data_IF_653669063478
#
_entry.id   IF_653669063478
#
_cell.length_a   1.000
_cell.length_b   1.000
_cell.length_c   1.000
_cell.angle_alpha   90.00
_cell.angle_beta   90.00
_cell.angle_gamma   90.00
#
_symmetry.space_group_name_H-M   'P 1'
#
loop_
_entity.id
_entity.type
_entity.pdbx_description
1 polymer ?
#
# COMPACT_ATOMS: atom_id res chain seq x y z
N UNK A 1 21.43 64.42 31.15
CA UNK A 1 21.62 62.97 31.02
C UNK A 1 20.11 62.22 31.78
N UNK A 2 19.93 61.21 30.82
CA UNK A 2 19.55 60.02 30.77
C UNK A 2 19.16 59.40 29.35
N UNK A 3 20.41 58.49 29.46
CA UNK A 3 19.87 57.04 28.05
C UNK A 3 19.02 56.17 27.91
N UNK A 4 19.00 55.41 27.11
CA UNK A 4 18.38 54.13 26.90
C UNK A 4 16.91 54.14 26.36
N UNK A 5 16.63 53.32 25.74
CA UNK A 5 16.95 52.22 24.66
C UNK A 5 16.19 51.88 23.42
N UNK A 6 16.89 51.96 22.12
CA UNK A 6 16.32 51.33 21.11
C UNK A 6 16.21 49.40 21.49
N UNK A 7 14.88 49.01 21.82
CA UNK A 7 15.18 47.17 21.55
C UNK A 7 15.31 47.18 19.77
N UNK A 8 15.96 46.36 19.10
CA UNK A 8 16.17 45.82 17.47
C UNK A 8 15.61 44.42 17.85
N UNK A 9 14.56 43.99 17.21
CA UNK A 9 14.36 42.95 17.23
C UNK A 9 14.83 42.14 16.21
N UNK A 10 15.98 41.16 16.33
CA UNK A 10 16.16 40.41 15.15
C UNK A 10 15.07 39.45 15.08
N UNK A 11 14.25 39.79 13.37
CA UNK A 11 13.85 38.83 13.03
C UNK A 11 14.76 37.17 12.52
N UNK A 12 15.21 36.45 12.96
CA UNK A 12 16.22 35.54 12.62
C UNK A 12 14.81 34.61 10.98
N UNK A 13 14.94 34.85 9.87
CA UNK A 13 14.89 33.77 8.24
C UNK A 13 15.82 32.95 8.83
N UNK A 14 15.12 31.50 9.44
CA UNK A 14 15.52 30.29 8.73
C UNK A 14 15.55 30.21 7.39
N UNK A 15 16.49 30.11 6.91
CA UNK A 15 16.06 29.97 4.81
C UNK A 15 17.04 28.93 5.09
N UNK A 16 15.81 27.48 4.93
CA UNK A 16 16.39 26.30 4.64
C UNK A 16 17.19 26.10 3.49
N UNK A 17 18.15 26.00 2.65
CA UNK A 17 18.94 26.28 2.17
C UNK A 17 18.85 25.40 0.65
N UNK A 18 18.49 25.41 -0.71
CA UNK A 18 18.17 24.58 -1.56
C UNK A 18 19.08 23.57 -1.71
N UNK A 19 20.33 23.75 -1.30
CA UNK A 19 21.13 22.71 -1.48
C UNK A 19 20.87 21.14 -0.62
N UNK A 20 20.19 21.68 0.73
CA UNK A 20 19.87 20.31 0.82
C UNK A 20 18.87 19.42 0.63
N UNK A 21 17.93 19.91 -0.17
CA UNK A 21 17.03 19.38 -0.96
C UNK A 21 17.15 18.74 -2.29
N UNK A 22 18.27 19.34 -2.32
CA UNK A 22 18.65 18.76 -3.96
C UNK A 22 19.69 17.47 -3.58
N UNK A 23 20.75 17.65 -2.59
CA UNK A 23 21.44 16.67 -2.01
C UNK A 23 20.61 15.20 -1.66
N UNK A 24 19.50 15.49 -1.40
CA UNK A 24 18.28 14.64 -0.80
C UNK A 24 17.53 13.43 -1.89
N UNK A 25 17.34 14.10 -3.11
CA UNK A 25 16.90 13.72 -4.16
C UNK A 25 17.79 13.06 -5.21
N UNK A 26 18.72 13.85 -4.82
CA UNK A 26 19.89 12.80 -6.18
C UNK A 26 20.86 11.01 -5.84
N UNK A 27 19.33 10.85 -5.39
CA UNK A 27 19.48 9.30 -4.95
C UNK A 27 17.98 8.43 -5.01
N UNK A 28 17.05 9.26 -5.73
CA UNK A 28 16.29 8.80 -5.69
C UNK A 28 15.43 7.73 -7.11
N UNK A 29 14.96 6.64 -6.82
CA UNK A 29 14.66 6.03 -7.64
C UNK A 29 13.26 6.58 -9.06
N UNK A 30 13.53 6.17 -10.18
CA UNK A 30 12.82 6.83 -11.27
C UNK A 30 10.96 5.78 -10.50
N UNK A 31 11.23 4.90 -10.15
CA UNK A 31 10.26 3.80 -9.51
C UNK A 31 10.52 3.37 -8.17
N UNK A 32 9.49 3.50 -7.41
CA UNK A 32 9.74 2.87 -5.92
C UNK A 32 8.43 1.54 -5.77
N UNK A 33 8.33 0.32 -5.21
CA UNK A 33 7.42 -0.56 -5.22
C UNK A 33 7.52 -0.74 -3.45
N UNK A 34 6.59 -0.79 -2.99
CA UNK A 34 6.15 -1.48 -1.71
C UNK A 34 5.59 -2.85 -1.55
N UNK A 35 5.87 -3.67 -1.17
CA UNK A 35 5.31 -5.20 -1.43
C UNK A 35 4.75 -5.44 0.26
N UNK A 36 3.24 -6.12 0.08
CA UNK A 36 2.99 -6.79 1.19
C UNK A 36 2.95 -7.70 1.24
N UNK A 37 3.63 -8.87 2.30
CA UNK A 37 2.75 -10.27 2.07
C UNK A 37 1.67 -10.62 2.83
N UNK A 38 1.31 -11.83 2.80
CA UNK A 38 0.38 -12.47 3.58
C UNK A 38 0.78 -12.86 4.55
N UNK A 39 -0.67 -13.72 5.06
CA UNK A 39 -0.11 -13.96 6.41
C UNK A 39 0.86 -15.21 6.90
N UNK A 40 1.08 -15.39 8.20
CA UNK A 40 2.35 -16.21 8.50
C UNK A 40 3.32 -16.36 7.69
N UNK A 41 3.42 -15.59 6.34
CA UNK A 41 5.00 -15.68 5.91
C UNK A 41 6.04 -14.84 6.63
N UNK A 42 6.98 -15.45 6.53
CA UNK A 42 8.24 -14.54 7.09
C UNK A 42 8.36 -13.65 6.50
N UNK A 43 9.08 -12.26 7.36
CA UNK A 43 9.72 -11.05 6.91
C UNK A 43 10.09 -11.08 5.21
N UNK A 44 9.21 -10.06 4.41
CA UNK A 44 9.78 -10.33 2.89
C UNK A 44 8.77 -9.88 2.20
N UNK A 45 8.52 -9.92 1.08
CA UNK A 45 7.38 -9.94 0.15
C UNK A 45 6.10 -10.88 -0.12
N UNK A 46 6.57 -12.01 0.30
CA UNK A 46 5.74 -13.05 -0.01
C UNK A 46 5.20 -13.33 -1.00
N UNK A 47 3.95 -13.46 -1.41
CA UNK A 47 3.71 -14.19 -2.93
C UNK A 47 3.12 -12.49 -3.13
N UNK A 48 3.03 -11.77 -2.78
CA UNK A 48 3.47 -9.98 -3.76
C UNK A 48 4.78 -10.26 -4.94
N UNK A 49 5.61 -11.05 -4.10
CA UNK A 49 6.86 -10.48 -4.79
C UNK A 49 7.13 -11.14 -5.95
N UNK A 50 6.24 -11.93 -6.69
CA UNK A 50 5.79 -12.15 -8.15
C UNK A 50 5.84 -10.79 -9.05
N UNK A 51 4.75 -10.09 -8.40
CA UNK A 51 4.48 -8.86 -9.23
C UNK A 51 5.40 -7.98 -8.88
N UNK A 52 6.23 -7.53 -7.52
CA UNK A 52 7.08 -6.83 -7.19
C UNK A 52 8.22 -7.29 -8.22
N UNK A 53 9.05 -8.88 -8.73
CA UNK A 53 9.87 -8.68 -9.13
C UNK A 53 9.89 -8.55 -10.54
N UNK A 54 8.60 -8.42 -11.12
CA UNK A 54 8.30 -8.39 -12.72
C UNK A 54 8.37 -6.65 -12.62
N UNK A 55 7.53 -5.94 -11.81
CA UNK A 55 7.75 -4.85 -12.42
C UNK A 55 9.79 -4.58 -12.30
N UNK A 56 10.70 -4.40 -11.42
CA UNK A 56 11.60 -4.29 -10.91
C UNK A 56 12.41 -4.66 -12.34
N UNK A 57 11.95 -6.05 -13.10
CA UNK A 57 12.85 -6.28 -14.24
C UNK A 57 12.42 -5.54 -15.53
N UNK A 58 11.32 -4.94 -15.58
CA UNK A 58 10.81 -4.53 -16.73
C UNK A 58 10.99 -3.22 -17.01
N UNK A 59 11.39 -2.59 -15.93
CA UNK A 59 11.73 -1.49 -15.55
C UNK A 59 13.13 -0.69 -15.11
N UNK A 60 14.35 -0.70 -15.56
CA UNK A 60 15.68 -0.56 -15.08
C UNK A 60 15.37 1.18 -13.84
N UNK A 61 16.22 0.76 -13.03
CA UNK A 61 16.21 1.60 -12.08
C UNK A 61 15.00 1.85 -10.97
N UNK A 62 14.30 0.95 -11.27
CA UNK A 62 13.28 0.69 -9.91
C UNK A 62 13.79 -0.01 -8.68
N UNK A 63 13.16 0.78 -7.68
CA UNK A 63 13.75 -0.11 -6.00
C UNK A 63 12.55 -0.81 -5.85
N UNK A 64 12.58 -1.29 -4.33
CA UNK A 64 11.21 -1.98 -3.92
C UNK A 64 11.76 -2.03 -2.52
N UNK A 65 10.93 -1.85 -1.56
CA UNK A 65 10.98 -2.48 0.20
C UNK A 65 9.66 -3.30 0.46
N UNK A 66 10.02 -4.25 1.20
CA UNK A 66 8.75 -4.60 2.21
C UNK A 66 8.04 -4.27 3.21
N UNK A 67 6.81 -4.11 3.29
CA UNK A 67 6.35 -3.59 4.36
C UNK A 67 6.65 -4.29 5.64
N UNK A 68 6.76 -3.39 6.74
CA UNK A 68 7.25 -4.79 7.59
C UNK A 68 5.98 -4.25 8.84
N UNK A 69 5.59 -5.47 9.12
CA UNK A 69 4.28 -5.85 9.92
C UNK A 69 4.26 -6.87 10.04
N UNK A 70 3.06 -7.11 10.55
CA UNK A 70 3.18 -9.36 11.62
C UNK A 70 3.07 -9.78 10.44
N UNK A 71 1.85 -9.37 10.04
CA UNK A 71 1.37 -10.86 9.27
C UNK A 71 0.73 -11.52 9.08
N UNK A 72 0.06 -11.42 10.57
CA UNK A 72 -0.16 -12.58 11.53
C UNK A 72 -1.63 -13.08 11.82
N UNK A 73 -2.17 -14.11 11.73
CA UNK A 73 -3.71 -14.36 12.46
C UNK A 73 -3.36 -15.31 13.57
N UNK A 74 -2.99 -14.79 14.76
CA UNK A 74 -2.73 -15.35 15.63
C UNK A 74 -1.96 -16.37 16.11
N UNK A 75 -1.33 -17.31 14.76
CA UNK A 75 0.44 -18.12 15.03
C UNK A 75 1.06 -17.81 15.72
N UNK A 76 1.47 -18.74 16.41
CA UNK A 76 3.01 -18.41 17.02
C UNK A 76 4.22 -18.56 15.89
N UNK A 77 4.11 -19.25 14.78
CA UNK A 77 5.51 -18.47 14.07
C UNK A 77 5.21 -17.33 13.29
N UNK A 78 4.22 -16.60 13.71
CA UNK A 78 4.24 -15.12 13.65
C UNK A 78 4.34 -14.15 14.60
N UNK A 79 4.77 -14.36 15.94
CA UNK A 79 4.86 -13.81 16.81
C UNK A 79 3.36 -14.04 17.71
N UNK A 80 2.21 -14.63 17.25
CA UNK A 80 1.10 -14.59 17.92
C UNK A 80 0.19 -13.59 18.08
N UNK A 81 0.55 -12.41 17.14
CA UNK A 81 -0.37 -11.41 16.95
C UNK A 81 -1.64 -11.83 16.41
N UNK A 82 -2.70 -11.33 16.82
CA UNK A 82 -3.89 -11.59 16.04
C UNK A 82 -4.47 -11.11 14.75
N UNK A 83 -5.24 -11.29 14.00
CA UNK A 83 -5.25 -11.12 12.73
C UNK A 83 -5.96 -9.57 12.33
N UNK A 84 -6.93 -8.65 13.46
CA UNK A 84 -7.41 -7.79 13.42
C UNK A 84 -6.15 -6.70 13.94
N UNK A 85 -5.56 -7.04 14.44
CA UNK A 85 -3.97 -6.34 15.26
C UNK A 85 -2.96 -6.34 14.45
N UNK A 86 -2.78 -7.50 13.47
CA UNK A 86 -2.17 -7.53 12.31
C UNK A 86 -2.52 -6.61 11.50
N UNK A 87 -3.59 -6.57 10.51
CA UNK A 87 -4.57 -5.74 9.86
C UNK A 87 -3.99 -4.37 10.11
N UNK A 88 -4.58 -4.10 11.49
CA UNK A 88 -4.49 -2.53 12.27
C UNK A 88 -2.97 -1.88 12.12
N UNK A 89 -2.28 -2.66 12.49
CA UNK A 89 -1.11 -2.34 12.65
C UNK A 89 -0.33 -2.36 11.06
N UNK A 90 -0.23 -3.22 10.32
CA UNK A 90 0.02 -3.06 8.91
C UNK A 90 -0.52 -2.08 8.15
N UNK A 91 -1.87 -1.71 8.17
CA UNK A 91 -2.43 -0.13 7.58
C UNK A 91 -1.92 0.73 8.10
N UNK A 92 -1.03 1.32 9.18
CA UNK A 92 -0.78 1.99 9.80
C UNK A 92 0.96 2.23 9.07
N UNK A 93 1.44 0.68 9.03
CA UNK A 93 2.77 0.86 9.11
C UNK A 93 2.83 0.95 6.84
N UNK A 94 1.91 0.21 6.41
CA UNK A 94 1.97 0.91 5.22
C UNK A 94 1.77 2.19 4.93
N UNK A 95 0.92 3.40 5.68
CA UNK A 95 1.03 4.84 5.68
C UNK A 95 2.73 5.14 6.31
N UNK A 96 3.08 5.01 7.33
CA UNK A 96 4.53 5.18 7.54
C UNK A 96 5.34 5.05 6.83
N UNK A 97 5.76 3.92 5.72
CA UNK A 97 6.52 3.88 4.83
C UNK A 97 6.19 4.35 3.82
N UNK A 98 5.19 4.79 2.90
CA UNK A 98 5.07 5.27 1.89
C UNK A 98 4.87 6.73 2.45
N UNK A 99 4.44 7.58 3.49
CA UNK A 99 4.42 8.92 3.69
C UNK A 99 6.20 9.31 3.43
N UNK A 100 7.08 8.21 4.44
CA UNK A 100 8.53 8.66 4.57
C UNK A 100 9.17 8.61 3.60
N UNK A 101 9.04 7.53 2.39
CA UNK A 101 9.50 7.47 1.42
C UNK A 101 9.03 9.00 0.40
N UNK A 102 8.00 9.26 0.52
CA UNK A 102 7.22 10.11 -0.50
C UNK A 102 8.11 11.52 -0.03
N UNK A 103 8.25 11.82 1.38
CA UNK A 103 9.03 12.80 2.03
C UNK A 103 10.65 12.87 1.62
N UNK A 104 11.63 12.02 0.95
CA UNK A 104 12.16 11.73 1.03
C UNK A 104 12.75 11.62 -0.77
N UNK A 105 11.94 11.31 -1.69
CA UNK A 105 12.22 11.26 -2.75
C UNK A 105 10.07 11.68 -3.31
N UNK A 106 10.06 12.83 -3.35
CA UNK A 106 8.58 13.58 -3.71
C UNK A 106 8.04 13.37 -5.54
N UNK A 107 9.47 13.45 -5.96
CA UNK A 107 9.15 12.87 -7.86
C UNK A 107 8.75 11.60 -8.57
N UNK A 108 9.50 10.31 -7.16
CA UNK A 108 9.13 9.31 -7.39
C UNK A 108 8.17 8.57 -7.47
N UNK A 109 7.94 7.84 -8.38
CA UNK A 109 6.55 7.25 -9.01
C UNK A 109 6.40 5.74 -7.94
N UNK A 110 5.34 5.77 -7.09
CA UNK A 110 5.22 4.68 -5.87
C UNK A 110 3.87 3.82 -6.38
N UNK A 111 4.15 2.55 -6.21
CA UNK A 111 3.68 1.44 -6.82
C UNK A 111 3.16 0.38 -5.81
N UNK A 112 2.10 -0.29 -5.60
CA UNK A 112 1.99 -0.53 -4.50
C UNK A 112 1.14 -2.21 -4.40
N UNK A 113 1.70 -3.23 -3.79
CA UNK A 113 2.09 -4.05 -4.56
C UNK A 113 1.52 -5.43 -2.86
N UNK A 114 0.08 -5.81 -2.69
CA UNK A 114 -0.37 -6.17 -1.47
C UNK A 114 -1.01 -7.88 -1.83
N UNK A 115 -0.62 -9.11 -1.18
CA UNK A 115 -1.01 -10.15 -1.40
C UNK A 115 -2.28 -10.32 -0.05
N UNK A 116 -3.34 -11.23 0.02
CA UNK A 116 -4.01 -11.23 1.10
C UNK A 116 -3.97 -10.40 1.78
N UNK A 117 -3.66 -10.65 3.18
CA UNK A 117 -4.12 -9.32 4.63
C UNK A 117 -2.71 -8.20 3.63
N UNK A 118 -1.81 -8.76 3.06
CA UNK A 118 -1.07 -7.34 2.30
C UNK A 118 -1.77 -6.35 1.69
N UNK A 119 -2.97 -7.25 0.67
CA UNK A 119 -3.62 -6.32 -0.18
C UNK A 119 -4.78 -5.29 0.90
N UNK A 120 -5.03 -6.42 1.94
CA UNK A 120 -5.97 -5.66 3.23
C UNK A 120 -5.88 -4.55 3.39
N UNK A 121 -4.29 -4.53 3.86
CA UNK A 121 -3.52 -3.30 5.10
C UNK A 121 -3.45 -2.56 3.56
N UNK A 122 -3.16 -2.51 2.23
CA UNK A 122 -2.60 -1.47 1.31
C UNK A 122 -3.79 -0.67 0.96
N UNK A 123 -5.11 -1.75 0.90
CA UNK A 123 -5.83 -1.07 0.62
C UNK A 123 -7.14 -0.16 1.48
N UNK A 124 -6.59 -0.54 2.59
CA UNK A 124 -6.93 0.46 4.00
C UNK A 124 -6.39 1.74 4.00
N UNK A 125 -4.94 1.49 3.44
CA UNK A 125 -4.43 2.45 3.73
C UNK A 125 -4.14 3.68 2.69
N UNK A 126 -4.60 3.12 1.48
CA UNK A 126 -4.75 4.13 0.49
C UNK A 126 -6.33 4.81 -0.28
N UNK A 127 -7.07 3.75 0.19
CA UNK A 127 -8.56 4.07 0.18
C UNK A 127 -9.12 4.68 1.37
N UNK A 128 -8.56 4.47 2.38
CA UNK A 128 -9.08 5.13 3.49
C UNK A 128 -10.49 4.18 3.89
N UNK A 129 -11.56 4.66 4.22
CA UNK A 129 -12.87 4.09 4.83
C UNK A 129 -12.91 3.12 6.08
N UNK A 130 -12.41 3.10 6.83
CA UNK A 130 -12.07 1.98 7.81
C UNK A 130 -12.06 0.86 7.78
N UNK A 131 -12.37 -0.14 8.31
CA UNK A 131 -12.34 -1.45 8.68
C UNK A 131 -12.29 -1.76 9.83
N UNK A 132 -13.68 -1.97 9.99
CA UNK A 132 -14.30 -2.82 11.21
C UNK A 132 -13.79 -4.50 11.57
N UNK A 133 -13.23 -5.04 10.13
CA UNK A 133 -12.46 -6.74 11.09
C UNK A 133 -11.21 -6.32 11.61
N UNK A 134 -10.82 -5.16 11.70
CA UNK A 134 -9.30 -4.82 12.21
C UNK A 134 -9.54 -3.62 12.71
N UNK A 135 -10.82 -3.16 13.66
CA UNK A 135 -10.82 -2.35 14.60
C UNK A 135 -10.45 -0.91 14.02
N UNK A 136 -10.16 -0.76 12.86
CA UNK A 136 -10.01 0.51 12.12
C UNK A 136 -11.36 1.34 11.97
N UNK A 137 -11.81 2.12 12.95
CA UNK A 137 -12.69 3.11 12.85
C UNK A 137 -13.07 4.41 12.34
N UNK A 138 -11.82 5.31 12.09
CA UNK A 138 -11.03 6.02 11.18
C UNK A 138 -11.35 6.02 10.04
N UNK A 139 -12.29 6.73 9.00
CA UNK A 139 -12.20 6.49 7.69
C UNK A 139 -11.83 7.05 6.69
N UNK A 140 -10.77 8.24 7.68
CA UNK A 140 -9.50 9.13 6.74
C UNK A 140 -8.46 8.12 5.93
N UNK A 141 -7.93 8.73 4.79
CA UNK A 141 -7.10 8.03 4.24
C UNK A 141 -5.68 8.00 5.05
N UNK A 142 -4.91 7.37 5.67
CA UNK A 142 -3.64 7.62 6.16
C UNK A 142 -2.68 7.93 5.63
N UNK A 143 -2.30 7.79 4.17
CA UNK A 143 -1.33 7.74 3.31
C UNK A 143 -1.55 9.80 3.27
N UNK A 144 -0.33 10.57 3.16
CA UNK A 144 -0.66 11.82 2.96
C UNK A 144 -0.70 12.11 1.44
N UNK A 145 -1.51 13.10 0.87
CA UNK A 145 -1.90 13.78 0.04
C UNK A 145 -0.53 13.68 -1.13
N UNK A 146 0.67 14.36 -0.95
CA UNK A 146 1.29 13.96 -1.55
C UNK A 146 1.99 12.88 -2.24
N UNK A 147 1.71 11.80 -1.26
CA UNK A 147 2.02 10.52 -1.42
C UNK A 147 1.05 10.19 -2.47
N UNK A 148 -0.04 10.25 -2.33
CA UNK A 148 -1.40 9.85 -3.14
C UNK A 148 -1.17 10.66 -4.35
N UNK A 149 -0.39 11.32 -4.89
CA UNK A 149 -0.39 11.59 -5.93
C UNK A 149 0.37 11.32 -6.42
N UNK A 150 1.23 10.41 -6.15
CA UNK A 150 3.11 9.61 -6.72
C UNK A 150 2.50 8.21 -6.92
N UNK A 151 1.32 7.59 -6.07
CA UNK A 151 0.52 6.84 -6.25
C UNK A 151 0.55 6.26 -7.55
N UNK A 152 1.04 5.97 -8.43
CA UNK A 152 0.54 5.49 -10.08
C UNK A 152 0.05 4.03 -10.31
N UNK A 153 0.38 3.26 -9.58
CA UNK A 153 -0.98 2.05 -9.29
C UNK A 153 -0.86 0.97 -7.94
N UNK A 154 -1.45 0.34 -7.85
CA UNK A 154 -2.06 -0.38 -6.74
C UNK A 154 -2.50 -1.87 -7.37
N UNK A 155 -1.85 -2.86 -6.98
CA UNK A 155 -1.94 -4.37 -6.96
C UNK A 155 -2.27 -4.70 -5.93
N UNK A 156 -3.53 -5.56 -5.86
CA UNK A 156 -4.20 -6.53 -4.58
C UNK A 156 -4.57 -7.52 -4.92
N UNK A 157 -3.82 -9.05 -4.34
CA UNK A 157 -4.49 -9.94 -5.16
C UNK A 157 -4.71 -10.91 -3.68
N UNK A 158 -5.93 -11.44 -3.59
CA UNK A 158 -6.81 -11.77 -2.75
C UNK A 158 -7.27 -11.54 -1.69
N UNK A 159 -7.65 -9.66 -1.48
CA UNK A 159 -7.43 -8.64 -0.72
C UNK A 159 -9.07 -9.33 -0.02
N UNK A 160 -8.63 -9.85 1.18
CA UNK A 160 -10.35 -9.87 2.36
C UNK A 160 -11.24 -8.92 2.19
N UNK A 161 -10.59 -7.50 1.29
CA UNK A 161 -11.40 -6.47 1.34
C UNK A 161 -12.11 -5.94 0.22
N UNK A 162 -12.34 -7.72 -0.80
CA UNK A 162 -12.99 -7.44 -1.67
C UNK A 162 -14.10 -7.80 -2.10
N UNK A 163 -15.01 -6.96 -2.50
CA UNK A 163 -16.54 -6.78 -3.05
C UNK A 163 -17.09 -7.19 -4.27
N UNK A 164 -17.51 -7.85 -5.16
CA UNK A 164 -18.42 -7.43 -6.31
C UNK A 164 -18.77 -6.45 -6.72
N UNK A 165 -18.76 -5.98 -7.58
CA UNK A 165 -19.32 -4.76 -8.53
C UNK A 165 -18.37 -3.79 -8.13
N UNK A 166 -17.39 -3.87 -7.70
CA UNK A 166 -16.43 -2.44 -8.03
C UNK A 166 -15.46 -2.01 -8.95
N UNK A 167 -15.51 -1.17 -9.75
CA UNK A 167 -14.66 -0.60 -10.60
C UNK A 167 -13.40 -1.18 -11.32
N UNK A 168 -12.40 -1.47 -9.86
CA UNK A 168 -11.07 -1.82 -9.86
C UNK A 168 -11.05 -3.70 -9.87
N UNK A 169 -12.48 -4.07 -9.87
CA UNK A 169 -12.37 -5.56 -9.42
C UNK A 169 -11.66 -6.21 -10.92
N UNK A 170 -11.14 -7.39 -11.13
CA UNK A 170 -10.67 -8.40 -11.93
C UNK A 170 -10.83 -9.28 -10.90
N UNK A 171 -11.35 -10.82 -12.01
CA UNK A 171 -11.27 -12.28 -11.71
C UNK A 171 -12.93 -12.08 -11.58
N UNK A 172 -13.23 -13.94 -11.32
CA UNK A 172 -14.77 -13.90 -11.44
C UNK A 172 -15.45 -14.15 -10.11
N UNK A 173 -15.22 -13.50 -9.37
CA UNK A 173 -15.53 -13.34 -7.62
C UNK A 173 -16.74 -12.95 -8.11
N UNK A 174 -18.54 -13.23 -7.79
CA UNK A 174 -19.15 -12.74 -7.94
C UNK A 174 -19.65 -12.27 -6.18
N UNK A 175 -18.88 -12.41 -5.15
CA UNK A 175 -19.12 -12.46 -4.08
C UNK A 175 -18.57 -11.64 -3.08
N UNK A 176 -18.19 -11.32 -1.92
CA UNK A 176 -17.57 -10.68 -1.36
C UNK A 176 -16.26 -11.34 -0.34
N UNK A 177 -15.32 -10.99 0.21
CA UNK A 177 -14.90 -11.84 1.51
C UNK A 177 -15.20 -11.40 2.75
N UNK A 178 -14.36 -12.15 3.23
CA UNK A 178 -14.88 -12.20 5.06
C UNK A 178 -14.40 -10.50 5.57
N UNK A 179 -13.91 -9.78 5.30
CA UNK A 179 -13.35 -8.07 5.80
C UNK A 179 -13.75 -7.19 4.47
N UNK A 180 -15.32 -7.56 3.89
CA UNK A 180 -15.84 -6.90 2.23
C UNK A 180 -15.81 -5.35 2.92
N UNK A 181 -15.13 -4.39 1.87
CA UNK A 181 -15.77 -3.29 2.07
C UNK A 181 -17.31 -3.24 1.80
N UNK A 182 -17.63 -2.21 2.14
CA UNK A 182 -19.00 -1.75 1.89
C UNK A 182 -19.72 -2.05 0.17
N UNK A 183 -20.66 -2.75 0.17
CA UNK A 183 -20.93 -2.22 -1.72
C UNK A 183 -21.07 -0.96 -2.31
N UNK A 184 -21.54 0.01 -1.00
CA UNK A 184 -21.60 1.27 -1.77
C UNK A 184 -20.41 2.38 -1.68
N UNK A 185 -19.48 1.65 -0.98
CA UNK A 185 -18.01 2.21 -1.11
C UNK A 185 -17.41 2.84 -2.22
N UNK A 186 -17.06 4.12 -1.98
CA UNK A 186 -16.17 3.98 -3.69
C UNK A 186 -14.54 4.24 -3.24
N UNK A 187 -13.55 3.79 -3.56
CA UNK A 187 -12.42 4.36 -3.34
C UNK A 187 -12.01 5.59 -4.28
N UNK A 188 -11.44 6.34 -3.95
CA UNK A 188 -11.16 7.85 -4.58
C UNK A 188 -10.16 8.31 -5.79
N UNK A 189 -9.57 6.59 -5.37
CA UNK A 189 -7.87 6.18 -6.15
C UNK A 189 -8.45 4.76 -6.76
N UNK A 190 -9.42 4.44 -7.24
CA UNK A 190 -10.28 3.30 -7.51
C UNK A 190 -9.19 2.97 -9.13
N UNK A 191 -9.49 4.23 -10.03
CA UNK A 191 -8.51 3.95 -11.32
C UNK A 191 -7.19 3.86 -11.50
N UNK A 192 -6.58 3.84 -10.29
CA UNK A 192 -5.31 3.17 -9.97
C UNK A 192 -5.21 2.21 -9.37
N UNK A 193 -6.18 1.72 -9.38
CA UNK A 193 -6.17 0.29 -8.55
C UNK A 193 -6.79 -1.28 -9.37
N UNK A 194 -5.71 -2.44 -9.49
CA UNK A 194 -6.54 -3.78 -9.77
C UNK A 194 -6.44 -4.61 -8.51
N UNK A 195 -7.85 -4.92 -7.90
CA UNK A 195 -7.98 -6.33 -6.74
C UNK A 195 -8.41 -7.31 -7.83
N UNK A 196 -7.73 -8.32 -7.65
CA UNK A 196 -7.90 -9.72 -7.90
C UNK A 196 -8.24 -10.48 -7.31
N UNK A 197 -9.92 -11.12 -8.07
CA UNK A 197 -10.55 -12.36 -7.06
C UNK A 197 -11.27 -13.22 -7.48
N UNK A 198 -11.02 -14.27 -7.39
CA UNK A 198 -11.64 -15.31 -8.39
C UNK A 198 -12.81 -16.22 -7.39
N UNK A 199 -13.76 -16.48 -8.08
CA UNK A 199 -14.78 -17.39 -7.60
C UNK A 199 -14.64 -18.78 -6.00
N UNK A 200 -13.46 -19.67 -6.70
CA UNK A 200 -13.30 -20.36 -5.84
C UNK A 200 -12.22 -20.10 -4.53
N UNK A 201 -11.89 -19.00 -4.64
CA UNK A 201 -10.97 -17.98 -3.01
C UNK A 201 -11.89 -18.14 -2.31
N UNK A 202 -11.61 -18.50 -0.55
CA UNK A 202 -12.54 -18.92 0.51
C UNK A 202 -11.90 -17.74 1.11
N UNK A 203 -11.47 -16.78 0.97
CA UNK A 203 -11.61 -15.29 1.65
C UNK A 203 -11.39 -14.12 1.17
N UNK A 204 -11.04 -14.31 -0.62
CA UNK A 204 -11.38 -12.84 -1.25
C UNK A 204 -12.97 -12.81 -1.57
N UNK A 205 -12.97 -14.34 -1.70
CA UNK A 205 -14.53 -14.27 -2.14
C UNK A 205 -15.47 -14.85 -1.02
N UNK A 206 -16.40 -16.13 -1.35
CA UNK A 206 -16.98 -17.18 -0.55
C UNK A 206 -17.04 -18.42 -1.29
N UNK A 207 -15.81 -18.83 -1.88
CA UNK A 207 -15.10 -20.20 -1.81
C UNK A 207 -14.79 -21.28 -1.01
N UNK A 208 -14.56 -22.34 -1.69
CA UNK A 208 -13.50 -22.86 -0.98
C UNK A 208 -12.51 -24.11 -0.98
N UNK A 209 -11.46 -23.13 -1.96
CA UNK A 209 -10.50 -23.63 -2.41
C UNK A 209 -9.06 -22.56 -2.49
N UNK A 210 -8.17 -22.96 -1.11
CA UNK A 210 -7.24 -22.48 -0.76
C UNK A 210 -6.07 -22.11 -1.63
N UNK A 211 -6.12 -23.16 -3.05
CA UNK A 211 -4.77 -23.42 -3.96
C UNK A 211 -4.83 -21.65 -4.32
N UNK A 212 -6.28 -22.04 -4.96
CA UNK A 212 -6.58 -20.53 -5.75
C UNK A 212 -6.32 -19.17 -5.21
N UNK A 213 -6.52 -19.01 -4.14
CA UNK A 213 -6.03 -17.78 -3.32
C UNK A 213 -4.17 -17.79 -3.10
N UNK A 214 -3.37 -18.60 -3.74
CA UNK A 214 -1.91 -19.13 -3.74
C UNK A 214 -1.85 -18.25 -4.81
N UNK A 215 -2.80 -18.70 -6.11
CA UNK A 215 -2.15 -18.79 -7.52
C UNK A 215 -1.97 -17.38 -8.11
N UNK A 216 -2.92 -16.29 -7.72
CA UNK A 216 -2.99 -14.79 -8.07
C UNK A 216 -2.05 -14.29 -8.87
N UNK A 217 -0.21 -14.44 -8.27
CA UNK A 217 0.51 -13.83 -9.07
C UNK A 217 1.06 -14.81 -10.49
N UNK A 218 1.01 -16.01 -10.66
CA UNK A 218 0.91 -16.51 -11.63
C UNK A 218 -0.14 -16.72 -12.66
N UNK A 219 -1.65 -16.33 -12.33
CA UNK A 219 -2.71 -16.01 -13.07
C UNK A 219 -2.53 -14.65 -13.50
N UNK A 220 -2.44 -14.04 -12.73
CA UNK A 220 -3.22 -12.61 -13.25
C UNK A 220 -1.57 -11.34 -13.10
N UNK A 221 -0.38 -12.24 -12.96
CA UNK A 221 0.94 -11.21 -12.29
C UNK A 221 1.28 -10.61 -13.80
N UNK A 222 1.07 -10.90 -15.33
CA UNK A 222 1.60 -10.35 -16.70
C UNK A 222 0.13 -9.30 -17.06
N UNK A 223 -1.17 -9.46 -16.45
CA UNK A 223 -2.38 -8.45 -16.28
C UNK A 223 -1.56 -7.39 -15.26
N UNK A 224 -1.74 -7.57 -14.12
CA UNK A 224 -1.21 -6.48 -12.94
C UNK A 224 0.39 -5.56 -13.85
N UNK A 225 1.07 -6.61 -14.45
CA UNK A 225 2.59 -5.84 -14.85
C UNK A 225 1.82 -5.04 -15.85
N UNK A 226 0.88 -5.39 -16.71
CA UNK A 226 0.74 -4.72 -18.06
C UNK A 226 0.29 -3.41 -17.37
N UNK A 227 -0.92 -3.41 -16.48
CA UNK A 227 -1.79 -2.11 -15.90
C UNK A 227 -0.60 -1.41 -14.89
N UNK A 228 0.84 -1.68 -14.22
CA UNK A 228 1.43 -1.06 -13.79
C UNK A 228 2.00 -0.30 -14.92
N UNK A 229 2.47 -0.66 -16.03
CA UNK A 229 3.19 -0.23 -16.66
C UNK A 229 2.19 0.95 -17.72
N UNK A 230 0.96 0.82 -17.67
CA UNK A 230 0.14 1.58 -18.22
C UNK A 230 -0.33 2.85 -17.45
N UNK A 231 -0.07 2.96 -16.51
CA UNK A 231 0.37 4.15 -15.30
C UNK A 231 1.43 5.03 -15.15
N UNK A 232 2.46 4.21 -15.74
CA UNK A 232 3.84 5.07 -15.45
C UNK A 232 3.44 5.80 -16.34
N UNK A 233 4.25 7.04 -16.34
CA UNK A 233 4.56 8.15 -16.81
C UNK A 233 5.84 7.94 -17.68
#
# INVERSE_FOLDING_TARGET
MIFLGATILLLGQAAASPMEVTARQANCPPIHVFGARETTVSPGFGSAGTVVNSIIQANPGTTSEAIVYPACGGQASCGGVQYADSARQGTAAVATAVNAFNQRCPDSQIILVGYSQGGQIMDNAYCGGGDTSAGITDTSIPISASAQQMIRAAIMMGSPRFVAGQSQNVGDCLAQGFAARPASFQCPFAANIQSYCDAPDPFCCNGNDAVRHQQYGTIYGAEALTFVNSKLA
#
